data_IF_688290899263
#
_entry.id   IF_688290899263
#
_cell.length_a   1.000
_cell.length_b   1.000
_cell.length_c   1.000
_cell.angle_alpha   90.00
_cell.angle_beta   90.00
_cell.angle_gamma   90.00
#
_symmetry.space_group_name_H-M   'P 1'
#
loop_
_entity.id
_entity.type
_entity.pdbx_description
1 polymer ?
#
# COMPACT_ATOMS: atom_id res chain seq x y z
N UNK A 1 -9.10 -18.66 -21.92
CA UNK A 1 -10.10 -18.18 -20.94
C UNK A 1 -10.03 -18.60 -19.15
N UNK A 2 -10.62 -19.87 -19.76
CA UNK A 2 -10.73 -20.92 -18.10
C UNK A 2 -9.62 -21.07 -17.23
N UNK A 3 -8.56 -20.91 -17.91
CA UNK A 3 -6.91 -21.12 -17.12
C UNK A 3 -6.60 -19.43 -16.33
N UNK A 4 -6.92 -18.70 -16.87
CA UNK A 4 -6.39 -16.91 -16.51
C UNK A 4 -7.85 -17.06 -15.57
N UNK A 5 -8.97 -16.91 -15.55
CA UNK A 5 -10.21 -16.92 -14.44
C UNK A 5 -9.85 -17.49 -13.57
N UNK A 6 -9.52 -18.66 -13.43
CA UNK A 6 -9.09 -19.81 -12.26
C UNK A 6 -8.09 -19.27 -11.77
N UNK A 7 -6.72 -18.57 -12.34
CA UNK A 7 -5.60 -17.97 -11.94
C UNK A 7 -5.88 -16.57 -11.07
N UNK A 8 -7.04 -15.64 -11.30
CA UNK A 8 -7.43 -14.47 -11.26
C UNK A 8 -7.96 -14.87 -9.60
N UNK A 9 -8.98 -15.62 -9.56
CA UNK A 9 -9.83 -16.61 -8.68
C UNK A 9 -8.91 -16.65 -7.17
N UNK A 10 -8.00 -17.68 -7.56
CA UNK A 10 -6.73 -18.11 -6.98
C UNK A 10 -6.35 -16.59 -6.14
N UNK A 11 -5.71 -15.79 -7.05
CA UNK A 11 -4.78 -14.56 -6.62
C UNK A 11 -6.06 -13.46 -5.29
N UNK A 12 -7.31 -13.67 -6.16
CA UNK A 12 -8.07 -12.87 -5.36
C UNK A 12 -8.12 -13.46 -4.04
N UNK A 13 -8.17 -14.90 -3.51
CA UNK A 13 -8.37 -15.63 -2.51
C UNK A 13 -6.90 -15.57 -1.57
N UNK A 14 -5.99 -15.80 -2.45
CA UNK A 14 -4.30 -15.39 -1.57
C UNK A 14 -4.46 -14.36 -1.21
N UNK A 15 -4.93 -12.95 -1.62
CA UNK A 15 -4.57 -11.83 -1.06
C UNK A 15 -5.43 -11.28 -0.25
N UNK A 16 -6.88 -12.04 -0.12
CA UNK A 16 -7.67 -11.95 0.60
C UNK A 16 -7.45 -12.84 2.20
N UNK A 17 -6.73 -13.71 2.37
CA UNK A 17 -6.06 -14.40 2.44
C UNK A 17 -5.04 -14.08 3.77
N UNK A 18 -4.37 -13.23 3.26
CA UNK A 18 -3.09 -12.31 3.08
C UNK A 18 -3.18 -11.22 4.07
N UNK A 19 -4.42 -10.33 3.84
CA UNK A 19 -5.17 -9.43 4.33
C UNK A 19 -5.55 -9.80 5.88
N UNK A 20 -6.70 -10.59 5.67
CA UNK A 20 -7.63 -11.26 7.11
C UNK A 20 -6.11 -11.83 8.45
N UNK A 21 -5.41 -12.44 7.63
CA UNK A 21 -4.53 -12.44 8.57
C UNK A 21 -3.25 -11.80 9.24
N UNK A 22 -3.03 -10.53 8.42
CA UNK A 22 -2.31 -9.45 8.92
C UNK A 22 -3.56 -8.59 9.58
N UNK A 23 -4.26 -8.25 9.29
CA UNK A 23 -5.74 -7.53 9.96
C UNK A 23 -6.03 -8.61 11.55
N UNK A 24 -5.79 -9.95 11.52
CA UNK A 24 -6.07 -10.50 12.65
C UNK A 24 -5.04 -10.34 13.73
N UNK A 25 -3.62 -9.77 13.03
CA UNK A 25 -2.44 -10.12 13.79
C UNK A 25 -2.70 -8.58 14.30
N UNK A 26 -2.97 -7.44 13.15
CA UNK A 26 -3.05 -6.47 14.05
C UNK A 26 -3.78 -5.80 15.16
N UNK A 27 -5.04 -6.16 15.23
CA UNK A 27 -5.98 -6.43 15.99
C UNK A 27 -5.66 -7.34 17.40
N UNK A 28 -5.33 -8.35 17.33
CA UNK A 28 -4.42 -9.47 18.77
C UNK A 28 -3.19 -8.46 18.87
N UNK A 29 -2.53 -7.60 18.68
CA UNK A 29 -1.61 -6.86 18.72
C UNK A 29 -1.65 -5.49 19.54
N UNK A 30 -2.65 -4.62 18.73
CA UNK A 30 -3.71 -3.95 19.68
C UNK A 30 -4.31 -4.23 20.82
N UNK A 31 -5.15 -5.33 20.99
CA UNK A 31 -5.59 -5.68 22.32
C UNK A 31 -4.62 -6.22 23.29
N UNK A 32 -3.85 -6.99 23.01
CA UNK A 32 -2.42 -6.77 24.04
C UNK A 32 -1.74 -5.94 24.59
N UNK A 33 -1.67 -4.86 23.55
CA UNK A 33 -1.13 -3.42 24.08
C UNK A 33 -2.24 -2.70 25.30
N UNK A 34 -3.53 -2.96 25.02
CA UNK A 34 -4.38 -2.30 25.30
C UNK A 34 -4.47 -3.47 26.95
N UNK A 35 -4.54 -4.30 27.06
CA UNK A 35 -4.80 -5.46 28.05
C UNK A 35 -3.30 -5.19 29.22
N UNK A 36 -2.22 -5.19 28.64
CA UNK A 36 -0.81 -5.36 29.35
C UNK A 36 -0.48 -3.77 30.00
N UNK A 37 -0.81 -2.70 28.98
CA UNK A 37 -0.97 -1.45 29.69
C UNK A 37 -1.75 -0.94 30.56
N UNK A 38 -2.95 -1.82 30.36
CA UNK A 38 -4.00 -1.13 31.45
C UNK A 38 -3.79 -2.33 32.75
N UNK A 39 -3.54 -3.08 32.52
CA UNK A 39 -3.12 -4.10 33.88
C UNK A 39 -1.76 -3.58 34.38
N UNK A 40 -0.60 -2.94 33.71
CA UNK A 40 0.54 -2.08 34.87
C UNK A 40 -0.41 -0.97 35.06
N UNK A 41 -1.32 -0.06 34.77
CA UNK A 41 -2.13 0.89 35.32
C UNK A 41 -2.69 0.69 36.38
N UNK A 42 -3.58 -0.46 36.56
CA UNK A 42 -4.09 -0.40 37.65
C UNK A 42 -3.25 -1.16 38.74
N UNK A 43 -2.45 -1.98 39.14
CA UNK A 43 -1.04 -2.30 39.78
C UNK A 43 -0.49 -1.00 40.42
N UNK A 44 -0.44 -0.21 40.02
CA UNK A 44 0.14 1.44 40.66
C UNK A 44 -0.66 1.80 41.48
N UNK A 45 -2.42 1.62 42.01
CA UNK A 45 -3.12 1.86 43.07
C UNK A 45 -3.53 3.64 42.56
N UNK A 46 -3.16 4.15 41.39
CA UNK A 46 -3.28 5.49 41.45
C UNK A 46 -4.21 6.23 40.85
N UNK A 47 -5.25 6.88 40.71
CA UNK A 47 -5.83 7.29 39.90
C UNK A 47 -4.98 7.73 38.73
N UNK A 48 -5.87 7.00 37.04
CA UNK A 48 -4.97 7.12 35.71
C UNK A 48 -4.83 8.54 35.82
N UNK A 49 -5.48 9.92 35.90
CA UNK A 49 -4.92 11.17 35.65
C UNK A 49 -4.16 11.30 36.96
N UNK A 50 -3.76 11.21 37.99
CA UNK A 50 -2.82 11.53 38.68
C UNK A 50 -1.55 11.76 38.22
N UNK A 51 -0.81 12.60 38.87
CA UNK A 51 0.81 12.67 38.54
C UNK A 51 1.38 12.77 39.72
N UNK A 52 1.68 11.58 40.23
CA UNK A 52 2.80 11.45 41.30
C UNK A 52 4.16 12.13 41.09
N UNK A 53 4.56 11.19 39.28
CA UNK A 53 5.66 12.33 38.77
C UNK A 53 5.64 12.93 37.62
N UNK A 54 6.59 13.41 36.85
CA UNK A 54 6.46 14.13 35.58
C UNK A 54 6.84 12.95 34.47
N UNK A 55 7.46 11.72 34.85
CA UNK A 55 8.19 10.52 34.07
C UNK A 55 6.61 10.47 33.86
N UNK A 56 5.60 9.57 34.68
CA UNK A 56 4.94 8.61 34.79
C UNK A 56 4.09 9.74 34.26
N UNK A 57 3.34 11.06 34.19
CA UNK A 57 2.45 11.40 32.91
C UNK A 57 3.05 11.35 31.58
N UNK A 58 4.52 10.96 31.23
CA UNK A 58 4.73 11.49 30.29
C UNK A 58 4.48 9.65 29.69
N UNK A 59 4.10 8.73 30.31
CA UNK A 59 4.36 7.37 30.05
C UNK A 59 2.71 7.17 29.98
N UNK A 60 2.10 7.38 30.82
CA UNK A 60 0.75 7.50 30.66
C UNK A 60 -0.29 7.94 29.49
N UNK A 61 0.77 9.65 29.26
CA UNK A 61 0.28 10.08 27.53
C UNK A 61 0.68 9.65 26.54
N UNK A 62 1.92 9.09 26.29
CA UNK A 62 2.58 7.72 25.33
C UNK A 62 1.83 6.67 25.07
N UNK A 63 1.35 5.99 25.93
CA UNK A 63 0.29 5.18 25.79
C UNK A 63 -0.83 5.02 25.43
N UNK A 64 -1.56 6.17 25.91
CA UNK A 64 -2.60 6.78 25.31
C UNK A 64 -2.49 7.35 23.47
N UNK A 65 -1.37 8.00 23.15
CA UNK A 65 -1.22 8.31 22.18
C UNK A 65 -0.98 7.16 21.17
N UNK A 66 -0.10 6.24 21.81
CA UNK A 66 0.00 4.90 21.08
C UNK A 66 -0.95 3.97 20.43
N UNK A 67 -1.56 3.92 21.74
CA UNK A 67 -3.27 3.24 21.82
C UNK A 67 -4.12 3.66 20.45
N UNK A 68 -3.74 4.76 20.22
CA UNK A 68 -4.59 4.90 18.41
C UNK A 68 -3.81 5.53 17.23
N UNK A 69 -2.78 6.00 17.60
CA UNK A 69 -1.55 5.76 16.79
C UNK A 69 -1.24 4.29 15.82
N UNK A 70 -0.71 3.61 16.78
CA UNK A 70 -0.18 2.32 16.38
C UNK A 70 -1.02 1.40 15.77
N UNK A 71 -2.52 1.36 16.18
CA UNK A 71 -3.50 0.49 15.51
C UNK A 71 -3.37 1.39 13.98
N UNK A 72 -3.66 2.66 13.84
CA UNK A 72 -3.97 3.15 12.50
C UNK A 72 -2.46 2.80 11.49
N UNK A 73 -1.53 2.65 11.97
CA UNK A 73 -0.12 2.30 11.26
C UNK A 73 0.01 0.84 10.95
N UNK A 74 -0.29 0.17 11.32
CA UNK A 74 -0.74 -1.39 11.74
C UNK A 74 -1.56 -1.74 10.88
N UNK A 75 -2.64 -0.97 10.21
CA UNK A 75 -3.88 -0.55 8.88
C UNK A 75 -3.00 -0.59 7.89
N UNK A 76 -2.33 0.78 7.67
CA UNK A 76 -1.72 0.96 6.95
C UNK A 76 -0.54 0.09 6.38
N UNK A 77 -0.11 -0.33 7.28
CA UNK A 77 1.32 -1.16 6.43
C UNK A 77 0.86 -2.23 6.17
N UNK A 78 0.29 -2.96 7.25
CA UNK A 78 -0.55 -4.30 6.59
C UNK A 78 -0.94 -4.13 5.27
N UNK A 79 -1.87 -2.94 5.02
CA UNK A 79 -2.29 -2.89 3.54
C UNK A 79 -1.39 -3.04 2.41
N UNK A 80 0.06 -2.06 2.78
CA UNK A 80 0.89 -1.75 1.60
C UNK A 80 1.35 -2.97 1.61
N UNK A 81 1.83 -3.57 2.53
CA UNK A 81 2.39 -4.96 2.76
C UNK A 81 1.75 -6.10 1.76
N UNK A 82 0.95 -6.09 1.61
CA UNK A 82 -0.30 -7.38 1.22
C UNK A 82 -0.01 -7.10 -0.39
N UNK A 83 -0.72 -5.58 -0.44
CA UNK A 83 -0.73 -4.58 -2.19
C UNK A 83 0.46 -5.58 -2.27
N UNK A 84 1.46 -4.56 -1.63
CA UNK A 84 2.87 -5.24 -2.39
C UNK A 84 3.50 -6.76 -2.88
N UNK A 85 2.94 -7.30 -2.31
CA UNK A 85 3.03 -9.19 -2.07
C UNK A 85 2.42 -9.66 -3.49
N UNK A 86 0.64 -9.29 -3.51
CA UNK A 86 0.04 -9.41 -4.55
C UNK A 86 0.67 -8.88 -5.67
N UNK A 87 0.95 -7.91 -6.00
CA UNK A 87 1.55 -6.93 -6.92
C UNK A 87 3.07 -7.96 -7.33
N UNK A 88 3.67 -7.89 -7.00
CA UNK A 88 4.68 -8.98 -6.73
C UNK A 88 4.85 -10.09 -7.53
N UNK A 89 4.07 -10.94 -6.46
CA UNK A 89 3.90 -11.94 -7.32
C UNK A 89 2.56 -12.31 -8.46
N UNK A 90 1.82 -11.69 -9.02
CA UNK A 90 1.61 -11.12 -10.28
C UNK A 90 2.38 -10.92 -11.30
N UNK A 91 3.18 -9.80 -10.94
CA UNK A 91 4.25 -8.95 -11.67
C UNK A 91 5.20 -9.75 -12.11
N UNK A 92 5.66 -11.08 -11.05
CA UNK A 92 6.78 -12.62 -11.14
C UNK A 92 6.13 -13.62 -12.29
N UNK A 93 4.73 -13.60 -11.68
CA UNK A 93 4.46 -14.54 -12.52
C UNK A 93 3.21 -14.63 -14.03
N UNK A 94 2.90 -13.72 -14.14
CA UNK A 94 2.03 -13.46 -14.96
C UNK A 94 1.94 -11.68 -15.67
N UNK A 95 3.27 -11.19 -15.52
CA UNK A 95 3.39 -9.78 -16.27
C UNK A 95 3.12 -10.14 -17.85
N UNK A 96 3.91 -10.69 -18.54
CA UNK A 96 3.25 -10.42 -19.84
C UNK A 96 1.84 -11.21 -20.15
N UNK A 97 0.95 -12.08 -19.73
CA UNK A 97 0.00 -12.39 -20.02
C UNK A 97 -1.12 -11.82 -19.27
N UNK A 98 -0.78 -11.09 -18.26
CA UNK A 98 -2.32 -9.95 -17.42
C UNK A 98 -2.23 -8.66 -17.51
N UNK A 99 -0.62 -8.55 -17.17
CA UNK A 99 -0.89 -6.80 -17.01
C UNK A 99 0.11 -5.94 -17.72
N UNK A 100 0.72 -6.68 -18.57
CA UNK A 100 1.24 -5.78 -19.75
C UNK A 100 -0.48 -5.95 -21.22
N UNK A 101 -0.97 -6.93 -21.24
CA UNK A 101 -2.19 -6.78 -22.22
C UNK A 101 -3.54 -5.93 -21.28
N UNK A 102 -3.51 -5.96 -20.22
CA UNK A 102 -4.27 -4.87 -19.52
C UNK A 102 -4.43 -3.77 -20.24
N UNK A 103 -2.44 -3.28 -19.95
CA UNK A 103 -1.92 -2.07 -20.14
C UNK A 103 -2.26 -1.53 -21.44
N UNK A 104 -1.82 -2.30 -22.39
CA UNK A 104 -1.98 -1.52 -23.44
C UNK A 104 -3.46 -1.81 -23.98
N UNK A 105 -4.35 -2.55 -23.81
CA UNK A 105 -5.85 -2.41 -24.17
C UNK A 105 -6.24 -0.85 -23.45
N UNK A 106 -5.95 -0.63 -22.28
CA UNK A 106 -5.96 0.64 -21.96
C UNK A 106 -5.37 1.76 -22.50
N UNK A 107 -4.50 1.69 -22.85
CA UNK A 107 -4.11 2.60 -23.48
C UNK A 107 -4.09 2.70 -25.22
N UNK A 108 -4.61 1.53 -25.35
CA UNK A 108 -5.35 2.00 -26.89
C UNK A 108 -6.78 2.77 -27.12
N UNK A 109 -7.08 1.78 -25.94
CA UNK A 109 -8.54 2.93 -25.82
C UNK A 109 -8.51 4.39 -25.37
N UNK A 110 -6.94 4.43 -24.50
CA UNK A 110 -6.99 5.93 -24.22
C UNK A 110 -6.25 6.61 -25.75
N UNK A 111 -5.58 5.95 -26.48
CA UNK A 111 -5.27 6.50 -27.89
C UNK A 111 -6.64 7.00 -28.80
N UNK A 112 -7.67 5.70 -28.58
CA UNK A 112 -8.58 6.06 -29.81
C UNK A 112 -9.69 7.29 -29.19
N UNK A 113 -9.61 7.54 -28.23
CA UNK A 113 -10.17 8.87 -27.43
C UNK A 113 -9.33 10.09 -27.73
N UNK A 114 -8.29 10.27 -28.08
CA UNK A 114 -7.51 11.55 -27.93
C UNK A 114 -6.54 11.20 -29.08
N UNK A 115 -6.59 11.58 -30.21
CA UNK A 115 -5.67 11.66 -31.42
C UNK A 115 -4.83 13.32 -31.80
N UNK A 116 -5.12 13.76 -30.51
CA UNK A 116 -3.60 14.89 -30.08
C UNK A 116 -2.52 14.23 -29.88
N UNK A 117 -1.08 14.57 -30.40
CA UNK A 117 0.17 14.52 -29.70
C UNK A 117 -0.10 15.53 -28.41
N UNK A 118 0.47 14.59 -27.39
CA UNK A 118 0.67 15.16 -26.04
C UNK A 118 2.33 16.06 -26.49
N UNK A 119 2.49 17.24 -26.00
CA UNK A 119 3.43 18.31 -26.44
C UNK A 119 4.01 18.95 -25.15
N UNK A 120 3.22 19.15 -24.26
CA UNK A 120 3.88 19.74 -23.25
C UNK A 120 3.22 18.98 -21.77
N UNK A 121 4.69 19.23 -20.39
CA UNK A 121 4.34 18.74 -19.78
C UNK A 121 3.19 18.60 -18.42
N UNK A 122 2.74 19.61 -18.63
CA UNK A 122 1.24 19.90 -17.92
C UNK A 122 0.23 18.73 -18.61
N UNK A 123 -0.10 18.50 -19.96
CA UNK A 123 -0.57 17.78 -20.86
C UNK A 123 -0.47 16.41 -20.20
N UNK A 124 1.01 15.88 -20.15
CA UNK A 124 1.71 14.58 -19.89
C UNK A 124 0.79 14.32 -18.63
N UNK A 125 1.01 15.34 -17.56
CA UNK A 125 -0.10 15.13 -15.76
C UNK A 125 -1.61 14.49 -16.19
N UNK A 126 -1.97 15.90 -16.91
CA UNK A 126 -3.37 15.24 -17.33
C UNK A 126 -3.85 14.35 -18.41
N UNK A 127 -3.20 14.15 -18.88
CA UNK A 127 -2.85 12.66 -19.91
C UNK A 127 -3.19 11.55 -19.22
N UNK A 128 -1.81 11.77 -17.70
CA UNK A 128 -1.30 10.56 -17.19
C UNK A 128 -3.11 10.29 -16.03
N UNK A 129 -3.96 11.43 -15.89
CA UNK A 129 -4.81 11.62 -14.68
C UNK A 129 -6.27 10.90 -15.54
N UNK A 130 -6.38 11.40 -16.85
CA UNK A 130 -7.05 11.05 -17.92
C UNK A 130 -7.24 9.41 -18.06
N UNK A 131 -5.91 8.81 -18.28
CA UNK A 131 -5.60 7.77 -18.43
C UNK A 131 -5.78 6.65 -17.27
N UNK A 132 -5.47 6.93 -15.98
CA UNK A 132 -6.15 6.50 -15.20
C UNK A 132 -7.21 6.01 -14.50
N UNK A 133 -8.37 7.32 -15.35
CA UNK A 133 -9.76 7.36 -14.98
C UNK A 133 -9.95 6.50 -16.23
N UNK A 134 -9.53 6.10 -17.27
CA UNK A 134 -10.28 5.37 -18.32
C UNK A 134 -9.61 3.86 -17.79
N UNK A 135 -8.43 3.28 -16.94
CA UNK A 135 -8.10 2.19 -16.50
C UNK A 135 -9.70 1.90 -15.40
N UNK A 136 -9.84 3.00 -14.75
CA UNK A 136 -11.38 3.20 -13.48
C UNK A 136 -12.28 2.76 -13.99
N UNK A 137 -12.72 3.67 -15.33
CA UNK A 137 -13.77 2.94 -15.96
C UNK A 137 -14.37 2.10 -17.03
N UNK A 138 -13.08 1.51 -17.42
CA UNK A 138 -12.74 0.06 -17.78
C UNK A 138 -12.84 -0.91 -17.45
N UNK A 139 -13.79 -2.06 -18.07
CA UNK A 139 -13.88 -3.52 -17.29
C UNK A 139 -12.82 -4.28 -16.96
N UNK A 140 -11.80 -3.86 -16.18
CA UNK A 140 -10.87 -5.27 -16.47
C UNK A 140 -11.42 -6.15 -15.38
N UNK A 141 -11.20 -7.43 -16.10
CA UNK A 141 -11.22 -9.16 -15.46
C UNK A 141 -11.23 -8.93 -13.80
N UNK A 142 -10.01 -8.48 -13.31
CA UNK A 142 -9.87 -8.11 -12.40
C UNK A 142 -9.74 -7.37 -11.00
N UNK A 143 -10.31 -7.05 -10.19
CA UNK A 143 -9.97 -5.84 -9.48
C UNK A 143 -8.61 -5.56 -8.65
N UNK A 144 -7.85 -6.51 -8.63
CA UNK A 144 -6.35 -6.63 -8.31
C UNK A 144 -5.53 -6.40 -9.83
N UNK A 145 -5.70 -7.09 -11.23
CA UNK A 145 -5.04 -6.41 -11.96
C UNK A 145 -5.38 -4.85 -12.13
N UNK A 146 -6.66 -4.49 -12.20
CA UNK A 146 -6.78 -3.07 -11.91
C UNK A 146 -6.50 -2.26 -11.06
N UNK A 147 -6.11 -2.97 -9.96
CA UNK A 147 -5.36 -2.26 -8.93
C UNK A 147 -3.77 -1.86 -9.04
N UNK A 148 -3.34 -2.89 -9.33
CA UNK A 148 -1.80 -2.67 -9.79
C UNK A 148 -1.14 -1.62 -11.22
N UNK A 149 -2.12 -1.68 -12.16
CA UNK A 149 -2.14 -0.92 -13.00
C UNK A 149 -2.31 0.30 -12.71
N UNK A 150 -3.36 0.80 -11.90
CA UNK A 150 -3.47 2.48 -11.38
C UNK A 150 -2.46 2.28 -10.46
N UNK A 151 -1.73 1.67 -9.65
CA UNK A 151 -0.50 1.80 -9.16
C UNK A 151 0.39 2.18 -9.72
N UNK A 152 1.00 1.36 -10.68
CA UNK A 152 2.35 1.16 -11.25
C UNK A 152 2.35 2.97 -12.02
N UNK A 153 1.00 2.64 -13.07
CA UNK A 153 0.55 4.26 -13.49
C UNK A 153 0.88 5.23 -12.13
N UNK A 154 0.26 5.71 -11.27
CA UNK A 154 0.77 6.58 -10.36
C UNK A 154 1.83 6.73 -9.73
N UNK A 155 2.83 5.70 -9.62
CA UNK A 155 4.16 5.66 -9.96
C UNK A 155 5.34 6.54 -10.73
N UNK A 156 4.63 6.30 -11.99
CA UNK A 156 5.48 6.56 -13.19
C UNK A 156 5.59 8.31 -12.73
N UNK A 157 7.00 8.66 -12.82
CA UNK A 157 7.11 9.65 -12.35
C UNK A 157 7.75 10.68 -13.69
N UNK A 158 7.54 11.80 -14.21
CA UNK A 158 7.68 12.25 -15.61
C UNK A 158 9.11 13.64 -15.08
N UNK A 159 9.90 13.08 -14.22
CA UNK A 159 10.82 14.11 -13.91
C UNK A 159 11.77 15.02 -14.44
N UNK A 160 12.47 14.44 -15.89
CA UNK A 160 12.57 14.59 -17.13
C UNK A 160 12.23 13.87 -18.61
N UNK A 161 11.04 14.65 -19.21
CA UNK A 161 10.94 14.48 -20.36
C UNK A 161 12.00 15.18 -21.18
N UNK A 162 13.09 14.56 -21.46
CA UNK A 162 13.73 14.69 -22.57
C UNK A 162 12.72 14.54 -24.08
N UNK A 163 12.10 15.96 -24.28
CA UNK A 163 11.00 15.99 -25.02
C UNK A 163 11.87 16.09 -26.79
N UNK A 164 13.56 15.55 -26.61
CA UNK A 164 13.66 16.35 -27.46
C UNK A 164 14.14 15.07 -28.64
N UNK A 165 13.43 13.80 -28.51
CA UNK A 165 13.20 12.85 -29.28
C UNK A 165 11.85 12.66 -29.88
N UNK A 166 11.22 12.58 -31.19
CA UNK A 166 9.73 12.26 -31.29
C UNK A 166 9.56 10.67 -31.25
N UNK A 167 9.58 10.42 -29.85
CA UNK A 167 9.05 9.15 -29.49
C UNK A 167 7.67 9.27 -28.36
N UNK A 168 6.84 8.93 -28.84
CA UNK A 168 5.15 9.07 -28.87
C UNK A 168 5.29 8.98 -27.43
N UNK A 169 4.17 9.82 -26.22
CA UNK A 169 3.69 9.50 -25.17
C UNK A 169 3.34 8.15 -24.74
N UNK A 170 2.89 7.27 -25.41
CA UNK A 170 2.53 6.01 -25.54
C UNK A 170 3.29 5.07 -24.72
N UNK A 171 4.96 5.21 -25.92
CA UNK A 171 6.34 4.72 -25.48
C UNK A 171 7.06 5.25 -23.99
N UNK A 172 6.82 6.10 -24.08
CA UNK A 172 7.44 6.84 -22.62
C UNK A 172 6.46 6.57 -21.72
N UNK A 173 5.44 5.95 -21.84
CA UNK A 173 4.41 5.84 -20.61
C UNK A 173 4.77 4.05 -20.55
N UNK A 174 4.71 3.33 -21.67
CA UNK A 174 4.89 2.52 -21.56
C UNK A 174 6.19 1.53 -21.02
N UNK A 175 7.22 2.27 -21.44
CA UNK A 175 8.70 1.80 -20.71
C UNK A 175 8.60 2.02 -19.53
N UNK A 176 8.23 3.47 -18.84
CA UNK A 176 8.31 3.76 -17.64
C UNK A 176 7.55 3.16 -16.63
N UNK A 177 6.29 2.23 -17.31
CA UNK A 177 5.53 1.39 -16.45
C UNK A 177 6.20 -0.19 -15.78
N UNK A 178 6.75 -0.45 -17.18
CA UNK A 178 7.68 -1.72 -17.29
C UNK A 178 8.23 -1.21 -15.75
N UNK A 179 9.64 -0.30 -15.96
CA UNK A 179 10.46 0.13 -14.83
C UNK A 179 10.09 0.25 -14.12
N UNK A 180 8.63 0.91 -13.69
CA UNK A 180 8.16 0.57 -11.81
C UNK A 180 7.35 -0.88 -11.75
N UNK A 181 6.80 -1.94 -12.81
CA UNK A 181 6.68 -2.99 -12.11
C UNK A 181 7.77 -3.63 -11.80
N UNK A 182 8.79 -3.66 -12.59
CA UNK A 182 10.21 -4.61 -11.94
C UNK A 182 10.49 -3.64 -10.52
N UNK A 183 10.33 -2.62 -9.97
CA UNK A 183 10.39 -2.54 -8.75
C UNK A 183 9.68 -2.73 -8.07
N UNK A 184 8.38 -3.21 -8.54
CA UNK A 184 7.36 -3.70 -7.40
C UNK A 184 7.26 -4.95 -7.17
N UNK A 185 8.38 -5.53 -7.27
CA UNK A 185 8.60 -7.39 -6.99
C UNK A 185 9.28 -7.26 -5.83
N UNK A 186 9.73 -5.86 -5.07
CA UNK A 186 10.21 -5.86 -3.66
C UNK A 186 9.19 -6.14 -2.98
N UNK A 187 8.87 -6.79 -2.57
CA UNK A 187 7.83 -6.96 -1.15
C UNK A 187 8.43 -6.65 0.25
N UNK A 188 7.99 -5.60 0.94
CA UNK A 188 8.79 -5.76 2.66
C UNK A 188 7.88 -5.44 3.28
N UNK A 189 7.81 -6.50 4.53
CA UNK A 189 6.94 -6.88 5.58
C UNK A 189 7.59 -6.18 6.92
N UNK A 190 8.94 -5.37 6.35
CA UNK A 190 9.74 -4.91 8.01
C UNK A 190 9.32 -3.60 8.58
N UNK A 191 8.54 -2.82 7.64
CA UNK A 191 7.46 -1.58 8.56
C UNK A 191 6.63 -2.00 9.36
N UNK A 192 5.51 -3.02 9.17
CA UNK A 192 5.20 -3.98 9.97
C UNK A 192 5.39 -4.32 11.42
N UNK A 193 6.34 -5.09 10.92
CA UNK A 193 6.79 -6.09 12.48
C UNK A 193 7.78 -4.42 13.28
N UNK A 194 8.22 -3.38 12.57
CA UNK A 194 8.92 -2.18 13.32
C UNK A 194 8.34 -1.90 13.99
N UNK A 195 6.55 -1.54 13.53
CA UNK A 195 5.51 -0.73 14.33
C UNK A 195 5.07 -1.77 15.64
N UNK A 196 5.16 -3.34 15.72
CA UNK A 196 4.65 -4.18 16.44
C UNK A 196 6.10 -4.12 17.65
N UNK A 197 7.14 -4.02 17.34
CA UNK A 197 8.59 -3.68 18.16
C UNK A 197 8.22 -2.18 18.69
N UNK A 198 8.16 -1.11 18.49
CA UNK A 198 7.72 0.15 18.82
C UNK A 198 6.19 -0.42 19.75
N UNK A 199 5.25 -0.75 19.88
CA UNK A 199 4.48 -1.16 20.82
C UNK A 199 4.98 -1.55 21.58
N UNK A 200 6.00 -2.60 21.74
CA UNK A 200 6.93 -3.56 22.76
C UNK A 200 7.55 -2.60 23.30
N UNK A 201 8.16 -1.74 23.00
CA UNK A 201 8.92 -1.00 23.66
C UNK A 201 8.33 0.34 24.62
N UNK A 202 7.20 0.74 23.93
CA UNK A 202 6.00 1.74 24.54
C UNK A 202 5.98 0.49 26.14
N UNK A 203 5.28 -0.10 25.98
CA UNK A 203 4.75 -0.77 26.91
C UNK A 203 6.41 -1.15 28.17
N UNK A 204 7.20 -1.33 27.91
CA UNK A 204 8.48 -1.68 28.12
C UNK A 204 8.54 -0.24 29.34
N UNK A 205 9.07 0.67 28.49
CA UNK A 205 9.09 2.01 29.18
C UNK A 205 8.10 2.38 30.52
N UNK A 206 6.48 2.37 29.93
CA UNK A 206 5.44 2.38 30.77
C UNK A 206 5.95 1.44 32.27
N UNK A 207 6.52 0.40 32.39
CA UNK A 207 6.61 -0.94 32.62
C UNK A 207 7.90 0.08 34.15
N UNK A 208 9.43 0.66 33.12
CA UNK A 208 10.02 1.25 33.56
C UNK A 208 9.81 2.30 34.80
N UNK A 209 8.57 2.89 34.46
CA UNK A 209 8.61 4.17 34.97
C UNK A 209 7.22 4.26 35.91
N UNK A 210 6.78 3.13 36.16
CA UNK A 210 5.52 2.68 37.06
C UNK A 210 5.72 2.54 37.94
#
# INVERSE_FOLDING_TARGET
MKTQLSYLKKLSVLGTKTLVKYYLLAIVSTLLYLVVGSLQFNASHEAFFSTVSPVQAVAKFLWLIGLILLPVLLFIFSNKYVFSKIASLVVEERQDDLILPAFDKVLLIFQSNQPDVIQNVADYSFAKLKLINDVKNTKIESPWVRRIVIFGLNKVKFDSLDLDNNTSFYAIIRSKFIGVLEILTTASSKPFWTCILVQWLMLLFVWLTN
#
